data_IF_787337374176
#
_entry.id   IF_787337374176
#
_cell.length_a   1.000
_cell.length_b   1.000
_cell.length_c   1.000
_cell.angle_alpha   90.00
_cell.angle_beta   90.00
_cell.angle_gamma   90.00
#
_symmetry.space_group_name_H-M   'P 1'
#
loop_
_entity.id
_entity.type
_entity.pdbx_description
1 polymer ?
#
# COMPACT_ATOMS: atom_id res chain seq x y z
N UNK A 1 -4.16 5.91 17.71
CA UNK A 1 -2.45 5.02 17.98
C UNK A 1 -2.46 4.76 19.31
N UNK A 2 -1.81 5.92 20.28
CA UNK A 2 -2.05 6.08 21.53
C UNK A 2 -2.71 5.26 22.43
N UNK A 3 -3.79 5.12 22.27
CA UNK A 3 -5.33 4.91 22.62
C UNK A 3 -5.50 3.30 22.66
N UNK A 4 -4.78 2.65 21.75
CA UNK A 4 -4.59 1.34 21.60
C UNK A 4 -3.41 0.65 21.96
N UNK A 5 -2.12 1.54 22.22
CA UNK A 5 -1.12 1.21 22.50
C UNK A 5 -0.77 1.27 24.14
N UNK A 6 -1.61 2.15 24.87
CA UNK A 6 -2.17 2.58 25.82
C UNK A 6 -2.94 1.53 26.83
N UNK A 7 -3.96 0.80 25.47
CA UNK A 7 -5.09 -0.23 26.45
C UNK A 7 -4.73 -1.60 25.40
N UNK A 8 -4.21 -2.09 26.05
CA UNK A 8 -3.59 -3.67 25.22
C UNK A 8 -4.92 -5.02 25.18
N UNK A 9 -5.78 -4.65 25.75
CA UNK A 9 -6.99 -5.46 25.74
C UNK A 9 -8.09 -5.31 24.59
N UNK A 10 -7.87 -3.68 24.43
CA UNK A 10 -8.91 -3.10 22.97
C UNK A 10 -8.37 -3.61 21.96
N UNK A 11 -6.44 -3.81 22.01
CA UNK A 11 -5.84 -4.06 20.46
C UNK A 11 -6.24 -5.14 20.34
N UNK A 12 -6.27 -6.20 21.54
CA UNK A 12 -6.76 -7.71 21.43
C UNK A 12 -7.48 -7.98 21.07
N UNK A 13 -8.75 -7.34 21.05
CA UNK A 13 -10.29 -7.41 20.78
C UNK A 13 -10.21 -7.41 19.14
N UNK A 14 -9.62 -6.16 18.61
CA UNK A 14 -9.68 -6.14 17.30
C UNK A 14 -8.53 -6.77 16.60
N UNK A 15 -7.81 -6.57 17.12
CA UNK A 15 -6.65 -8.30 16.56
C UNK A 15 -7.78 -9.20 16.47
N UNK A 16 -8.22 -10.00 17.37
CA UNK A 16 -9.05 -11.07 17.06
C UNK A 16 -10.17 -11.11 16.24
N UNK A 17 -10.97 -9.83 16.41
CA UNK A 17 -12.21 -9.30 15.11
C UNK A 17 -11.37 -9.43 13.56
N UNK A 18 -10.27 -8.67 13.56
CA UNK A 18 -9.63 -8.68 12.23
C UNK A 18 -8.40 -9.39 11.96
N UNK A 19 -8.65 -10.86 11.68
CA UNK A 19 -7.98 -11.82 11.69
C UNK A 19 -7.62 -12.06 10.43
N UNK A 20 -7.88 -10.99 9.12
CA UNK A 20 -7.13 -11.08 8.26
C UNK A 20 -6.98 -9.04 7.58
N UNK A 21 -6.52 -8.47 7.54
CA UNK A 21 -6.45 -6.97 7.18
C UNK A 21 -5.95 -6.61 5.43
N UNK A 22 -7.10 -6.47 4.36
CA UNK A 22 -7.15 -5.48 3.52
C UNK A 22 -6.81 -4.01 4.02
N UNK A 23 -5.93 -3.54 2.74
CA UNK A 23 -5.89 -1.96 2.65
C UNK A 23 -5.71 -1.88 0.74
N UNK A 24 -6.80 -1.39 0.91
CA UNK A 24 -6.45 -0.59 -1.29
C UNK A 24 -5.79 0.46 -0.79
N UNK A 25 -5.49 1.10 -2.20
CA UNK A 25 -4.80 2.45 -2.13
C UNK A 25 -3.32 2.93 -1.03
N UNK A 26 -2.84 1.89 -1.20
CA UNK A 26 -1.83 1.86 -0.20
C UNK A 26 -0.98 3.15 -0.23
N UNK A 27 -0.87 3.40 -1.41
CA UNK A 27 0.45 4.54 -1.97
C UNK A 27 -0.18 5.98 -1.03
N UNK A 28 -1.37 5.67 -0.87
CA UNK A 28 -2.25 7.04 -0.18
C UNK A 28 -1.97 7.24 1.17
N UNK A 29 -1.69 6.11 2.21
CA UNK A 29 -1.83 6.47 3.24
C UNK A 29 -0.35 7.34 4.14
N UNK A 30 -1.38 8.09 5.26
CA UNK A 30 -0.29 9.01 6.00
C UNK A 30 0.28 7.99 7.39
N UNK A 31 1.62 8.32 7.85
CA UNK A 31 2.37 7.81 9.26
C UNK A 31 1.20 7.30 10.03
N UNK A 32 0.18 7.83 10.24
CA UNK A 32 -0.69 7.56 11.39
C UNK A 32 -1.78 6.54 11.09
N UNK A 33 -2.08 6.26 9.81
CA UNK A 33 -2.67 5.01 9.19
C UNK A 33 -1.98 3.64 9.20
N UNK A 34 -0.64 4.16 8.23
CA UNK A 34 0.31 2.66 8.75
C UNK A 34 0.66 2.07 9.91
N UNK A 35 0.98 3.13 11.15
CA UNK A 35 1.07 2.46 11.98
C UNK A 35 -0.53 1.91 12.70
N UNK A 36 -1.46 1.96 12.30
CA UNK A 36 -2.61 1.80 12.63
C UNK A 36 -3.14 0.57 12.23
N UNK A 37 -2.51 0.35 10.79
CA UNK A 37 -2.35 -0.64 9.89
C UNK A 37 -1.74 -2.10 10.90
N UNK A 38 -0.48 -1.49 11.19
CA UNK A 38 0.75 -2.13 11.70
C UNK A 38 0.36 -3.52 13.18
N UNK A 39 -0.89 -2.06 13.68
CA UNK A 39 -0.86 -2.09 15.14
C UNK A 39 -1.90 -3.69 15.27
N UNK A 40 -3.29 -3.36 14.29
CA UNK A 40 -3.81 -4.28 14.07
C UNK A 40 -3.76 -5.96 13.38
N UNK A 41 -3.16 -5.37 12.37
CA UNK A 41 -2.20 -6.85 11.73
C UNK A 41 -1.43 -7.45 12.55
N UNK A 42 -0.63 -6.96 13.48
CA UNK A 42 0.57 -7.64 14.36
C UNK A 42 0.56 -8.81 14.64
N UNK A 43 -0.60 -9.48 15.06
CA UNK A 43 -1.08 -10.23 15.61
C UNK A 43 -0.98 -11.77 14.97
N UNK A 44 -1.67 -11.54 13.73
CA UNK A 44 -1.97 -12.81 12.67
C UNK A 44 -0.95 -12.79 11.41
N UNK A 45 -0.12 -11.35 11.39
CA UNK A 45 0.44 -11.08 10.70
C UNK A 45 -0.01 -11.33 8.85
N UNK A 46 -1.81 -11.53 8.99
CA UNK A 46 -1.92 -11.27 7.93
C UNK A 46 -2.97 -9.98 6.91
N UNK A 47 -1.31 -9.42 6.87
CA UNK A 47 -1.98 -8.31 6.02
C UNK A 47 -1.66 -8.45 4.04
N UNK A 48 -2.83 -8.15 3.69
CA UNK A 48 -2.64 -8.26 2.35
C UNK A 48 -3.13 -6.21 1.63
N UNK A 49 -2.15 -6.22 1.03
CA UNK A 49 -2.30 -4.02 0.57
C UNK A 49 -2.20 -4.11 -0.57
N UNK A 50 -2.82 -3.62 -1.46
CA UNK A 50 -3.34 -2.92 -2.55
C UNK A 50 -2.67 -1.72 -2.97
N UNK A 51 -1.88 -1.52 -3.84
CA UNK A 51 -1.09 0.02 -4.10
C UNK A 51 -0.47 0.35 -5.09
N UNK A 52 -0.70 1.66 -6.43
CA UNK A 52 0.56 2.10 -7.10
C UNK A 52 1.17 3.17 -6.64
N UNK A 53 2.85 2.55 -6.96
CA UNK A 53 3.35 3.87 -6.57
C UNK A 53 3.14 5.31 -7.27
N UNK A 54 2.87 4.89 -8.24
CA UNK A 54 2.72 5.87 -9.86
C UNK A 54 1.47 6.50 -9.41
N UNK A 55 0.47 5.91 -8.75
CA UNK A 55 -0.81 6.64 -8.76
C UNK A 55 -0.46 7.69 -7.07
N UNK A 56 0.35 8.14 -6.23
CA UNK A 56 0.59 8.56 -5.68
C UNK A 56 -0.08 10.22 -5.50
N UNK A 57 -1.11 10.36 -5.24
CA UNK A 57 -1.73 11.93 -5.45
C UNK A 57 -1.64 12.71 -4.04
N UNK A 58 -2.26 11.96 -2.96
CA UNK A 58 -2.63 12.79 -1.58
C UNK A 58 -0.93 13.57 -0.59
N UNK A 59 0.02 13.42 -1.29
CA UNK A 59 0.86 13.87 -0.58
C UNK A 59 0.64 15.05 0.04
N UNK A 60 -0.11 16.16 -0.12
CA UNK A 60 -0.65 17.43 0.44
C UNK A 60 -0.84 16.85 1.45
N UNK A 61 -2.34 15.90 1.71
CA UNK A 61 -2.51 15.41 3.01
C UNK A 61 -1.58 14.59 3.82
N UNK A 62 -0.26 14.35 3.61
CA UNK A 62 0.66 13.50 4.32
C UNK A 62 0.44 12.07 4.01
N UNK A 63 0.46 11.75 3.00
CA UNK A 63 0.33 10.73 2.58
C UNK A 63 1.82 10.30 2.35
N UNK A 64 2.33 8.88 2.91
CA UNK A 64 4.15 8.94 2.99
C UNK A 64 4.03 7.85 1.72
N UNK A 65 4.29 7.84 0.78
CA UNK A 65 4.82 7.25 -0.72
C UNK A 65 5.70 6.22 -0.07
N UNK A 66 6.48 6.53 1.18
CA UNK A 66 7.90 5.73 1.54
C UNK A 66 6.98 3.97 1.89
N UNK A 67 6.04 4.37 2.41
CA UNK A 67 5.38 3.36 2.98
C UNK A 67 5.10 1.91 2.13
N UNK A 68 4.55 2.04 1.03
CA UNK A 68 4.34 1.47 -0.27
C UNK A 68 5.89 0.69 -0.65
N UNK A 69 6.79 1.73 -0.89
CA UNK A 69 8.10 1.59 -1.40
C UNK A 69 8.82 0.51 -0.33
N UNK A 70 8.86 0.98 1.04
CA UNK A 70 9.11 0.01 1.88
C UNK A 70 8.49 -1.22 2.51
N UNK A 71 7.41 -1.60 1.99
CA UNK A 71 6.72 -2.76 2.57
C UNK A 71 7.24 -4.06 2.59
N UNK A 72 7.91 -4.58 1.82
CA UNK A 72 9.08 -5.26 1.73
C UNK A 72 10.15 -5.56 2.88
N UNK A 73 10.57 -4.24 3.48
CA UNK A 73 11.23 -4.26 4.66
C UNK A 73 10.77 -4.48 5.65
N UNK A 74 9.78 -3.57 5.50
CA UNK A 74 8.90 -3.63 6.91
C UNK A 74 7.92 -5.01 7.01
N UNK A 75 7.74 -6.01 5.97
CA UNK A 75 6.88 -6.90 6.57
C UNK A 75 7.76 -8.38 5.34
N UNK A 76 8.98 -8.85 5.94
CA UNK A 76 10.01 -9.78 5.20
C UNK A 76 9.68 -10.55 4.53
N UNK A 77 8.32 -11.36 5.26
CA UNK A 77 7.98 -12.32 4.67
C UNK A 77 6.53 -12.47 3.78
N UNK A 78 6.78 -11.18 3.28
CA UNK A 78 5.84 -11.00 2.41
C UNK A 78 5.82 -11.13 1.16
N UNK A 79 4.42 -11.63 0.22
CA UNK A 79 4.59 -12.27 -1.33
C UNK A 79 4.07 -11.18 -2.42
N UNK A 80 5.25 -10.51 -3.01
CA UNK A 80 4.81 -9.64 -3.92
C UNK A 80 4.38 -9.94 -5.14
N UNK A 81 2.69 -9.30 -5.57
CA UNK A 81 2.46 -9.86 -7.23
C UNK A 81 2.33 -8.59 -7.94
N UNK A 82 3.12 -9.05 -9.03
CA UNK A 82 2.60 -7.75 -9.86
C UNK A 82 1.81 -8.14 -10.76
N UNK A 83 0.78 -6.72 -11.27
CA UNK A 83 -0.44 -7.01 -11.87
C UNK A 83 -0.14 -5.96 -12.92
N UNK A 84 0.29 -6.84 -14.14
CA UNK A 84 1.19 -5.95 -15.51
C UNK A 84 -0.22 -5.78 -16.64
N UNK A 85 -0.98 -7.18 -16.56
CA UNK A 85 -2.13 -6.64 -17.57
C UNK A 85 -3.09 -5.47 -16.92
N UNK A 86 -2.91 -4.50 -18.28
CA UNK A 86 -4.18 -3.65 -17.99
C UNK A 86 -5.80 -4.48 -19.01
N UNK A 87 -6.75 -4.22 -18.14
CA UNK A 87 -7.91 -4.71 -19.02
C UNK A 87 -8.94 -3.47 -19.28
N UNK A 88 -8.28 -2.24 -18.77
CA UNK A 88 -9.21 -0.81 -18.72
C UNK A 88 -8.52 -0.45 -20.31
N UNK A 89 -7.88 0.05 -20.70
CA UNK A 89 -7.17 0.85 -21.80
C UNK A 89 -6.96 0.37 -22.76
N UNK A 90 -7.26 0.96 -23.57
CA UNK A 90 -6.31 1.03 -25.17
C UNK A 90 -5.02 0.41 -25.21
N UNK A 91 -3.99 0.06 -25.75
CA UNK A 91 -2.70 0.31 -26.21
C UNK A 91 -2.28 1.48 -26.48
N UNK A 92 -2.91 2.33 -27.35
CA UNK A 92 -2.89 3.71 -27.57
C UNK A 92 -2.67 4.60 -26.36
N UNK A 93 -4.07 4.29 -25.19
CA UNK A 93 -4.12 4.94 -24.09
C UNK A 93 -2.86 4.89 -23.08
N UNK A 94 -2.51 3.32 -23.50
CA UNK A 94 -1.45 2.75 -22.15
C UNK A 94 -0.07 3.38 -22.39
N UNK A 95 -0.21 3.56 -23.87
CA UNK A 95 1.60 3.90 -24.28
C UNK A 95 1.79 5.62 -23.97
N UNK A 96 0.77 6.14 -24.53
CA UNK A 96 0.74 7.29 -23.74
C UNK A 96 1.06 7.52 -22.25
N UNK A 97 -0.17 6.78 -21.24
CA UNK A 97 0.61 7.01 -19.89
C UNK A 97 1.62 6.44 -19.53
N UNK A 98 2.44 5.41 -20.22
CA UNK A 98 3.66 4.69 -20.05
C UNK A 98 4.65 5.59 -20.49
N UNK A 99 4.09 6.42 -22.18
CA UNK A 99 5.57 7.77 -21.84
C UNK A 99 5.40 8.68 -20.98
N UNK A 100 4.77 9.26 -20.32
CA UNK A 100 4.81 10.39 -19.28
C UNK A 100 5.04 10.21 -18.28
N UNK A 101 4.80 9.15 -17.89
CA UNK A 101 5.09 8.21 -16.17
C UNK A 101 6.79 8.20 -16.09
N UNK A 102 7.16 7.59 -17.30
CA UNK A 102 9.03 7.38 -17.38
C UNK A 102 9.98 8.80 -16.97
N UNK A 103 8.94 9.80 -17.44
CA UNK A 103 10.17 10.83 -16.23
C UNK A 103 10.04 11.06 -15.16
N UNK A 104 9.85 10.19 -14.34
CA UNK A 104 9.28 10.01 -12.51
C UNK A 104 10.75 9.53 -12.33
N UNK A 105 11.86 10.14 -11.73
CA UNK A 105 12.39 9.49 -10.58
C UNK A 105 12.23 8.40 -9.62
N UNK A 106 11.53 8.65 -8.66
CA UNK A 106 11.20 7.81 -7.48
C UNK A 106 9.90 7.05 -7.57
N UNK A 107 10.11 5.56 -8.23
CA UNK A 107 9.30 4.58 -8.50
C UNK A 107 9.79 3.28 -8.87
N UNK A 108 9.10 2.44 -8.49
CA UNK A 108 9.22 0.66 -9.16
C UNK A 108 8.79 0.74 -10.63
N UNK A 109 9.99 0.72 -10.95
CA UNK A 109 9.60 0.20 -12.58
C UNK A 109 8.47 -0.99 -12.82
N UNK A 110 7.83 -1.06 -13.44
CA UNK A 110 6.51 -2.02 -14.20
C UNK A 110 6.56 -1.58 -15.44
N UNK A 111 6.20 -2.61 -16.27
CA UNK A 111 5.80 -2.88 -17.86
C UNK A 111 4.34 -2.81 -17.67
N UNK A 112 3.77 -1.92 -18.34
CA UNK A 112 2.03 -2.18 -18.55
C UNK A 112 1.76 -2.70 -19.83
N UNK A 113 1.12 -3.59 -20.26
CA UNK A 113 0.44 -4.56 -21.29
C UNK A 113 -1.08 -3.91 -21.23
N UNK A 114 -1.51 -4.40 -22.71
CA UNK A 114 -3.14 -4.57 -22.77
C UNK A 114 -3.42 -5.30 -23.89
#
# INVERSE_FOLDING_TARGET
LLYCEEKPEILENYQHKFKYTLVDEYQDINFAQYQLVKLLSGKYNNLFVVGDPDQSIYKFRGADLSNILRFEQDFPHSRVIKLEQSYRSTKVILEGATNLIKHNRNRKEKELWT
#
